data_IF_288832364288
#
_entry.id   IF_288832364288
#
_cell.length_a   1.000
_cell.length_b   1.000
_cell.length_c   1.000
_cell.angle_alpha   90.00
_cell.angle_beta   90.00
_cell.angle_gamma   90.00
#
_symmetry.space_group_name_H-M   'P 1'
#
loop_
_entity.id
_entity.type
_entity.pdbx_description
1 polymer ?
#
# COMPACT_ATOMS: atom_id res chain seq x y z
N UNK A 1 8.00 -24.12 -8.41
CA UNK A 1 7.10 -23.36 -9.15
C UNK A 1 5.82 -22.46 -9.23
N UNK A 2 4.67 -23.55 -9.13
CA UNK A 2 3.16 -22.95 -8.66
C UNK A 2 2.67 -21.93 -7.48
N UNK A 3 3.59 -22.17 -6.41
CA UNK A 3 3.55 -21.20 -5.37
C UNK A 3 4.11 -19.82 -5.78
N UNK A 4 4.84 -19.46 -6.89
CA UNK A 4 5.61 -18.39 -7.32
C UNK A 4 4.23 -17.63 -8.18
N UNK A 5 3.72 -18.56 -9.02
CA UNK A 5 2.62 -18.32 -9.39
C UNK A 5 1.49 -17.76 -9.03
N UNK A 6 1.10 -18.28 -7.88
CA UNK A 6 -0.37 -18.04 -6.88
C UNK A 6 0.55 -16.65 -6.06
N UNK A 7 1.53 -16.31 -5.15
CA UNK A 7 2.22 -15.51 -4.57
C UNK A 7 1.91 -13.91 -5.67
N UNK A 8 2.01 -14.66 -7.08
CA UNK A 8 2.24 -13.09 -7.96
C UNK A 8 0.43 -12.56 -8.04
N UNK A 9 -0.07 -14.40 -8.01
CA UNK A 9 -1.69 -13.35 -8.73
C UNK A 9 -2.15 -12.89 -7.18
N UNK A 10 -1.96 -13.88 -5.90
CA UNK A 10 -2.45 -12.80 -5.21
C UNK A 10 -1.94 -11.36 -4.80
N UNK A 11 -0.65 -11.26 -4.91
CA UNK A 11 -0.33 -9.87 -5.18
C UNK A 11 -0.94 -8.76 -6.10
N UNK A 12 -1.16 -9.47 -7.34
CA UNK A 12 -1.40 -8.84 -8.26
C UNK A 12 -2.96 -8.31 -7.97
N UNK A 13 -4.05 -9.31 -7.46
CA UNK A 13 -5.32 -8.99 -6.99
C UNK A 13 -5.12 -7.63 -6.30
N UNK A 14 -4.17 -7.29 -5.38
CA UNK A 14 -4.72 -6.12 -4.39
C UNK A 14 -4.59 -4.69 -5.15
N UNK A 15 -3.97 -4.48 -6.59
CA UNK A 15 -4.24 -3.37 -7.46
C UNK A 15 -5.65 -3.06 -7.86
N UNK A 16 -6.70 -4.07 -7.43
CA UNK A 16 -7.92 -4.04 -7.75
C UNK A 16 -8.81 -3.27 -7.00
N UNK A 17 -8.02 -2.92 -5.57
CA UNK A 17 -8.26 -1.86 -4.60
C UNK A 17 -8.38 -0.46 -4.85
N UNK A 18 -7.16 -0.18 -5.56
CA UNK A 18 -7.08 1.13 -6.17
C UNK A 18 -7.86 2.08 -6.32
N UNK A 19 -8.72 1.71 -7.59
CA UNK A 19 -9.94 2.46 -8.32
C UNK A 19 -10.94 2.50 -7.15
N UNK A 20 -11.61 1.44 -6.87
CA UNK A 20 -12.87 1.92 -5.68
C UNK A 20 -12.14 2.69 -4.22
N UNK A 21 -11.06 2.96 -3.74
CA UNK A 21 -10.77 3.57 -2.92
C UNK A 21 -10.19 5.28 -3.67
N UNK A 22 -10.29 5.10 -4.29
CA UNK A 22 -10.07 6.66 -5.42
C UNK A 22 -11.32 7.06 -5.09
N UNK A 23 -12.51 6.49 -5.79
CA UNK A 23 -13.83 6.72 -5.99
C UNK A 23 -14.58 6.90 -4.76
N UNK A 24 -14.54 6.34 -3.62
CA UNK A 24 -15.08 6.52 -2.08
C UNK A 24 -14.18 7.75 -1.22
N UNK A 25 -12.76 8.17 -1.94
CA UNK A 25 -11.89 9.58 -1.55
C UNK A 25 -13.09 10.42 -2.20
N UNK A 26 -13.18 10.16 -3.52
CA UNK A 26 -14.02 11.78 -4.20
C UNK A 26 -15.44 11.73 -3.81
N UNK A 27 -15.97 10.74 -3.40
CA UNK A 27 -17.44 10.64 -3.12
C UNK A 27 -17.28 11.42 -1.39
N UNK A 28 -16.23 11.82 -0.49
CA UNK A 28 -16.49 11.74 1.10
C UNK A 28 -15.66 13.42 0.75
N UNK A 29 -15.30 13.88 -0.50
CA UNK A 29 -14.13 14.69 -0.21
C UNK A 29 -15.12 15.94 -1.10
N UNK A 30 -16.19 16.27 -1.22
CA UNK A 30 -17.51 17.13 -1.34
C UNK A 30 -16.66 17.95 -2.36
N UNK A 31 -16.63 19.02 -2.23
CA UNK A 31 -16.09 20.30 -3.21
C UNK A 31 -14.60 20.20 -3.41
N UNK A 32 -13.77 19.18 -2.64
CA UNK A 32 -12.44 19.17 -2.83
C UNK A 32 -11.59 17.90 -3.80
N UNK A 33 -12.58 17.47 -4.36
CA UNK A 33 -12.53 16.32 -4.71
C UNK A 33 -10.94 16.02 -5.78
N UNK A 34 -10.52 16.93 -6.22
CA UNK A 34 -9.40 17.70 -7.17
C UNK A 34 -8.27 17.26 -6.44
N UNK A 35 -8.10 17.98 -5.06
CA UNK A 35 -6.94 17.46 -3.70
C UNK A 35 -7.02 16.19 -3.53
N UNK A 36 -8.26 15.44 -3.64
CA UNK A 36 -8.38 14.16 -2.16
C UNK A 36 -7.82 13.19 -3.72
N UNK A 37 -8.16 13.67 -4.80
CA UNK A 37 -7.55 12.43 -5.83
C UNK A 37 -5.93 12.66 -6.69
N UNK A 38 -5.20 14.01 -6.21
CA UNK A 38 -4.07 14.66 -5.79
C UNK A 38 -3.36 13.83 -4.49
N UNK A 39 -3.75 14.02 -3.89
CA UNK A 39 -3.26 13.06 -2.23
C UNK A 39 -3.52 11.90 -2.88
N UNK A 40 -4.18 10.69 -3.11
CA UNK A 40 -4.54 9.55 -3.29
C UNK A 40 -3.20 9.17 -4.07
N UNK A 41 -2.80 9.87 -5.32
CA UNK A 41 -1.62 9.64 -6.36
C UNK A 41 -0.33 9.72 -5.62
N UNK A 42 -0.82 11.07 -4.89
CA UNK A 42 1.19 11.26 -3.99
C UNK A 42 1.05 10.24 -2.81
N UNK A 43 0.29 9.60 -2.13
CA UNK A 43 0.35 8.46 -1.66
C UNK A 43 0.71 7.24 -2.07
N UNK A 44 0.57 7.21 -3.15
CA UNK A 44 0.67 5.71 -4.32
C UNK A 44 1.98 6.15 -4.61
N UNK A 45 2.47 7.19 -5.17
CA UNK A 45 4.07 7.10 -5.42
C UNK A 45 4.71 7.34 -4.17
N UNK A 46 4.36 7.52 -2.97
CA UNK A 46 5.68 7.48 -1.61
C UNK A 46 5.69 6.04 -1.64
N UNK A 47 4.54 5.31 -1.40
CA UNK A 47 4.23 4.20 -1.22
C UNK A 47 5.25 3.08 -2.25
N UNK A 48 5.41 3.65 -3.35
CA UNK A 48 6.08 3.15 -4.24
C UNK A 48 7.75 3.16 -3.54
N UNK A 49 7.98 4.53 -3.86
CA UNK A 49 9.12 4.71 -3.38
C UNK A 49 9.73 4.59 -2.24
N UNK A 50 9.00 4.14 -0.68
CA UNK A 50 9.14 4.12 0.22
C UNK A 50 9.52 2.11 -0.04
N UNK A 51 8.88 1.58 -0.34
CA UNK A 51 8.74 -0.11 -0.87
C UNK A 51 9.86 -0.23 -1.65
N UNK A 52 10.09 0.66 -2.85
CA UNK A 52 11.64 -0.02 -3.43
C UNK A 52 12.94 0.48 -2.76
N UNK A 53 12.87 1.35 -2.38
CA UNK A 53 13.84 2.23 -0.84
C UNK A 53 14.31 0.91 0.34
N UNK A 54 13.25 0.82 0.68
CA UNK A 54 13.30 -0.23 2.03
C UNK A 54 13.63 -1.59 1.76
N UNK A 55 13.01 -2.20 0.62
CA UNK A 55 13.10 -3.58 -0.28
C UNK A 55 14.82 -3.29 -0.97
N UNK A 56 15.55 -2.32 -1.02
CA UNK A 56 16.81 -2.30 -1.70
C UNK A 56 17.41 -1.88 -0.20
N UNK A 57 17.38 -1.86 1.07
CA UNK A 57 18.21 -1.58 1.96
C UNK A 57 17.69 -2.54 2.24
N UNK A 58 17.18 -3.84 2.04
CA UNK A 58 17.28 -4.83 3.07
C UNK A 58 17.95 -6.00 2.15
N UNK A 59 18.38 -5.84 0.79
CA UNK A 59 18.90 -6.34 -0.20
C UNK A 59 20.32 -6.36 0.17
N UNK A 60 20.56 -4.76 0.23
CA UNK A 60 22.01 -4.40 0.60
C UNK A 60 22.52 -4.79 2.06
N UNK A 61 21.66 -4.66 2.75
CA UNK A 61 22.48 -5.46 4.17
C UNK A 61 22.27 -7.03 4.11
N UNK A 62 22.63 -7.50 3.34
CA UNK A 62 22.59 -9.25 2.75
C UNK A 62 21.64 -9.62 3.02
N UNK A 63 20.40 -9.43 3.52
CA UNK A 63 19.31 -10.08 4.01
C UNK A 63 18.65 -11.41 2.81
N UNK A 64 19.10 -10.88 1.56
CA UNK A 64 18.94 -11.84 0.18
C UNK A 64 17.67 -11.18 -0.96
N UNK A 65 17.22 -11.88 -1.46
CA UNK A 65 16.34 -11.59 -2.18
C UNK A 65 14.79 -11.91 -2.21
N UNK A 66 14.67 -12.73 -1.03
CA UNK A 66 13.47 -13.21 -0.29
C UNK A 66 13.22 -11.61 1.33
N UNK A 67 14.18 -11.16 1.17
CA UNK A 67 13.94 -10.23 2.38
C UNK A 67 12.97 -9.18 1.74
N UNK A 68 12.85 -8.69 0.54
CA UNK A 68 11.53 -7.98 -0.10
C UNK A 68 9.88 -8.28 0.19
N UNK A 69 9.84 -9.64 0.30
CA UNK A 69 8.75 -10.43 0.32
C UNK A 69 8.09 -9.82 2.15
N UNK A 70 9.24 -10.11 2.92
CA UNK A 70 9.12 -9.67 4.69
C UNK A 70 9.07 -8.12 4.39
N UNK A 71 9.79 -6.99 4.09
CA UNK A 71 9.37 -5.70 4.15
C UNK A 71 8.03 -5.41 3.72
N UNK A 72 7.55 -5.98 2.15
CA UNK A 72 6.10 -5.89 2.36
C UNK A 72 5.12 -6.14 3.55
N UNK A 73 5.60 -7.12 3.69
CA UNK A 73 4.59 -7.57 4.73
C UNK A 73 4.38 -6.68 5.73
N UNK A 74 5.67 -6.26 6.25
CA UNK A 74 5.42 -5.71 7.43
C UNK A 74 4.96 -4.09 7.08
N UNK A 75 5.63 -3.72 6.22
CA UNK A 75 4.80 -2.31 5.71
C UNK A 75 3.50 -2.55 5.21
N UNK A 76 2.43 -3.25 5.10
CA UNK A 76 1.07 -3.63 4.86
C UNK A 76 0.33 -3.88 6.01
N UNK A 77 1.36 -4.39 7.03
CA UNK A 77 0.90 -4.55 8.44
C UNK A 77 0.88 -3.20 9.42
N UNK A 78 2.05 -2.66 8.88
CA UNK A 78 1.93 -1.00 9.14
C UNK A 78 0.85 -0.26 8.49
N UNK A 79 0.62 -0.61 7.66
CA UNK A 79 -0.80 -0.19 6.66
C UNK A 79 -2.43 -0.37 7.00
N UNK A 80 -2.39 -1.33 7.74
CA UNK A 80 -3.14 -1.81 8.67
C UNK A 80 -3.57 -1.64 10.22
N UNK A 81 -2.52 -0.99 10.79
CA UNK A 81 -2.61 -0.28 11.73
C UNK A 81 -2.73 1.18 11.69
N UNK A 82 -2.50 1.66 10.46
CA UNK A 82 -2.97 3.49 10.41
C UNK A 82 -4.65 3.08 10.13
N UNK A 83 -4.58 1.99 9.45
CA UNK A 83 -5.96 1.88 9.06
C UNK A 83 -6.72 1.57 10.03
N UNK A 84 -6.66 0.74 10.93
CA UNK A 84 -7.41 0.79 12.28
C UNK A 84 -7.85 1.81 13.08
N UNK A 85 -6.39 3.04 13.40
CA UNK A 85 -6.25 3.68 13.78
C UNK A 85 -7.39 4.81 13.52
N UNK A 86 -7.31 4.79 11.83
CA UNK A 86 -8.36 6.00 11.51
C UNK A 86 -9.93 5.67 12.03
N UNK A 87 -10.44 3.81 11.81
CA UNK A 87 -11.62 3.62 12.14
C UNK A 87 -11.79 3.85 13.53
N UNK A 88 -10.99 3.47 14.26
CA UNK A 88 -11.09 3.96 15.63
C UNK A 88 -11.11 5.54 15.90
N UNK A 89 -10.32 6.32 15.00
CA UNK A 89 -10.58 7.88 15.05
C UNK A 89 -12.18 8.62 14.45
N UNK A 90 -12.54 7.48 13.68
CA UNK A 90 -14.16 7.93 12.59
C UNK A 90 -15.38 7.58 13.55
N UNK A 91 -14.88 6.52 14.28
CA UNK A 91 -16.08 5.96 15.81
C UNK A 91 -16.66 6.99 16.84
N UNK A 92 -15.81 7.75 16.85
CA UNK A 92 -15.33 8.98 17.89
C UNK A 92 -16.04 9.98 17.63
#
# INVERSE_FOLDING_TARGET
AWAASINVMLVGTIVAIGPVLQIRLMDVAGDAQTLAAALNHSAFNAANAMGAWLGGVAITAGLGWASTGWVGALLAVAGLGVFALSLRASRR
#
